data_IF_915738185115
#
_entry.id   IF_915738185115
#
_cell.length_a   1.000
_cell.length_b   1.000
_cell.length_c   1.000
_cell.angle_alpha   90.00
_cell.angle_beta   90.00
_cell.angle_gamma   90.00
#
_symmetry.space_group_name_H-M   'P 1'
#
loop_
_entity.id
_entity.type
_entity.pdbx_description
1 polymer ?
#
# COMPACT_ATOMS: atom_id res chain seq x y z
N UNK A 1 16.78 -1.68 -43.56
CA UNK A 1 17.10 -2.59 -42.21
C UNK A 1 15.69 -3.32 -41.88
N UNK A 2 15.05 -4.19 -42.95
CA UNK A 2 14.36 -4.89 -42.41
C UNK A 2 14.25 -5.70 -40.94
N UNK A 3 12.94 -4.60 -40.71
CA UNK A 3 12.47 -5.72 -39.51
C UNK A 3 11.82 -7.00 -39.87
N UNK A 4 12.14 -7.93 -39.47
CA UNK A 4 11.64 -9.37 -39.85
C UNK A 4 10.00 -9.25 -39.54
N UNK A 5 8.94 -9.10 -40.08
CA UNK A 5 7.65 -9.78 -39.90
C UNK A 5 8.23 -11.37 -39.07
N UNK A 6 8.25 -10.93 -38.06
CA UNK A 6 8.00 -12.54 -36.62
C UNK A 6 6.46 -12.38 -36.41
N UNK A 7 5.76 -13.78 -37.34
CA UNK A 7 4.53 -14.21 -36.44
C UNK A 7 4.48 -14.01 -35.42
N UNK A 8 3.93 -12.83 -34.52
CA UNK A 8 3.40 -12.63 -33.48
C UNK A 8 2.18 -13.87 -33.49
N UNK A 9 1.86 -14.82 -33.22
CA UNK A 9 0.75 -15.46 -32.93
C UNK A 9 -0.15 -14.16 -31.94
N UNK A 10 -0.87 -13.74 -32.63
CA UNK A 10 -2.14 -12.96 -32.13
C UNK A 10 -2.78 -13.69 -31.00
N UNK A 11 -2.66 -14.34 -29.66
CA UNK A 11 -3.16 -15.35 -28.54
C UNK A 11 -4.52 -14.53 -28.47
N UNK A 12 -4.54 -13.02 -28.50
CA UNK A 12 -5.76 -12.19 -28.28
C UNK A 12 -6.75 -11.38 -29.06
N UNK A 13 -6.86 -12.26 -30.63
CA UNK A 13 -8.15 -11.90 -31.21
C UNK A 13 -9.06 -11.88 -30.58
N UNK A 14 -9.54 -11.09 -29.71
CA UNK A 14 -10.70 -11.19 -29.28
C UNK A 14 -11.77 -10.48 -30.13
N UNK A 15 -12.63 -11.44 -30.43
CA UNK A 15 -13.91 -10.57 -31.12
C UNK A 15 -13.37 -10.27 -33.05
N UNK A 16 -11.57 -10.98 -33.23
CA UNK A 16 -11.10 -10.35 -34.37
C UNK A 16 -10.66 -9.21 -34.42
N UNK A 17 -10.56 -8.77 -33.21
CA UNK A 17 -10.06 -7.24 -33.13
C UNK A 17 -8.85 -7.60 -31.89
N UNK A 18 -7.61 -6.87 -32.49
CA UNK A 18 -6.08 -7.31 -31.73
C UNK A 18 -6.17 -5.71 -30.69
N UNK A 19 -6.41 -6.18 -29.74
CA UNK A 19 -6.44 -5.71 -28.45
C UNK A 19 -5.14 -5.63 -27.22
N UNK A 20 -5.13 -4.33 -26.90
CA UNK A 20 -3.87 -4.24 -25.69
C UNK A 20 -3.92 -5.20 -24.42
N UNK A 21 -3.31 -6.24 -24.20
CA UNK A 21 -3.20 -6.73 -23.17
C UNK A 21 -2.39 -5.90 -22.06
N UNK A 22 -3.14 -4.68 -21.45
CA UNK A 22 -1.79 -3.76 -20.87
C UNK A 22 -0.84 -4.41 -19.59
N UNK A 23 -1.38 -5.17 -19.06
CA UNK A 23 -0.09 -6.31 -18.03
C UNK A 23 0.91 -7.04 -19.26
N UNK A 24 0.63 -7.01 -20.08
CA UNK A 24 1.60 -7.99 -21.35
C UNK A 24 2.38 -7.39 -22.11
N UNK A 25 1.56 -7.05 -23.15
CA UNK A 25 2.25 -5.99 -23.81
C UNK A 25 1.26 -4.90 -24.67
N UNK A 26 2.03 -3.70 -24.87
CA UNK A 26 1.69 -2.31 -24.81
C UNK A 26 2.08 -1.70 -26.33
N UNK A 27 2.74 -2.89 -27.15
CA UNK A 27 2.28 -2.49 -28.73
C UNK A 27 1.96 -3.23 -29.53
N UNK A 28 1.57 -3.07 -30.89
CA UNK A 28 1.07 -3.64 -31.92
C UNK A 28 0.07 -4.11 -31.51
N UNK A 29 -0.88 -3.51 -31.11
CA UNK A 29 -2.43 -3.41 -30.57
C UNK A 29 -2.99 -2.03 -30.75
N UNK A 30 -4.50 -2.31 -31.18
CA UNK A 30 -4.92 -1.02 -31.34
C UNK A 30 -4.95 0.17 -30.04
N UNK A 31 -4.83 1.45 -30.31
CA UNK A 31 -4.59 2.32 -29.13
C UNK A 31 -3.23 2.24 -28.57
N UNK A 32 -2.32 1.69 -28.65
CA UNK A 32 -1.11 1.25 -28.15
C UNK A 32 -0.18 2.87 -28.19
N UNK A 33 -0.51 4.03 -28.76
CA UNK A 33 0.04 4.74 -28.37
C UNK A 33 -0.15 5.45 -26.85
N UNK A 34 -1.46 5.15 -26.74
CA UNK A 34 -2.72 5.81 -25.40
C UNK A 34 -1.71 5.13 -23.88
N UNK A 35 -1.69 3.36 -24.22
CA UNK A 35 -0.24 2.88 -23.15
C UNK A 35 0.92 3.07 -22.88
N UNK A 36 1.22 3.33 -24.31
CA UNK A 36 2.36 3.44 -24.25
C UNK A 36 2.77 4.89 -23.42
N UNK A 37 1.94 5.97 -23.73
CA UNK A 37 2.28 7.26 -22.43
C UNK A 37 1.90 6.77 -21.11
N UNK A 38 0.79 6.19 -20.96
CA UNK A 38 0.79 5.74 -19.56
C UNK A 38 1.29 5.04 -18.96
N UNK A 39 2.43 4.41 -19.72
CA UNK A 39 3.66 3.32 -19.14
C UNK A 39 5.02 4.56 -18.94
N UNK A 40 4.93 5.62 -19.82
CA UNK A 40 6.07 6.35 -19.61
C UNK A 40 5.50 7.33 -18.58
N UNK A 41 4.47 7.95 -18.52
CA UNK A 41 4.17 8.63 -16.86
C UNK A 41 4.08 7.69 -16.00
N UNK A 42 3.96 6.14 -15.74
CA UNK A 42 4.52 5.46 -14.56
C UNK A 42 5.72 4.84 -14.68
N UNK A 43 7.00 4.94 -15.54
CA UNK A 43 7.90 5.31 -15.33
C UNK A 43 8.33 6.42 -14.16
N UNK A 44 8.19 7.69 -14.87
CA UNK A 44 8.45 9.31 -14.14
C UNK A 44 7.61 9.07 -12.82
N UNK A 45 6.42 8.84 -12.90
CA UNK A 45 6.15 8.62 -11.40
C UNK A 45 6.90 7.63 -10.40
N UNK A 46 7.53 6.67 -10.98
CA UNK A 46 8.06 5.36 -10.36
C UNK A 46 9.45 6.09 -9.86
N UNK A 47 9.77 7.12 -10.74
CA UNK A 47 11.82 7.44 -10.17
C UNK A 47 11.36 8.45 -9.22
N UNK A 48 10.56 9.58 -9.08
CA UNK A 48 9.98 10.36 -8.54
C UNK A 48 10.10 9.59 -7.08
N UNK A 49 9.05 8.62 -7.15
CA UNK A 49 8.56 7.85 -5.33
C UNK A 49 9.87 6.93 -5.30
N UNK A 50 10.67 6.68 -5.99
CA UNK A 50 11.51 5.56 -5.27
C UNK A 50 12.96 6.39 -5.00
N UNK A 51 13.02 7.74 -5.78
CA UNK A 51 14.02 9.20 -4.73
C UNK A 51 13.80 9.40 -3.88
N UNK A 52 12.28 9.65 -3.10
CA UNK A 52 11.24 10.49 -2.52
C UNK A 52 11.83 9.54 -1.38
N UNK A 53 10.90 8.22 -1.38
CA UNK A 53 11.08 7.03 -0.88
C UNK A 53 12.49 7.35 -0.25
N UNK A 54 13.43 6.60 -1.05
CA UNK A 54 14.87 6.03 -0.60
C UNK A 54 15.67 7.73 0.17
N UNK A 55 15.29 8.72 -0.29
CA UNK A 55 16.37 10.19 0.81
C UNK A 55 15.38 9.93 1.53
N UNK A 56 14.02 9.79 2.23
CA UNK A 56 13.50 9.69 3.32
C UNK A 56 14.04 8.28 4.45
N UNK A 57 14.10 7.77 3.85
CA UNK A 57 14.59 6.28 4.32
C UNK A 57 15.59 6.29 4.88
N UNK A 58 16.75 6.67 3.94
CA UNK A 58 17.93 7.27 4.28
C UNK A 58 18.34 8.16 5.42
N UNK A 59 17.72 9.14 5.28
CA UNK A 59 17.26 10.52 6.59
C UNK A 59 17.00 9.81 7.74
N UNK A 60 15.50 8.95 7.90
CA UNK A 60 15.14 8.18 9.39
C UNK A 60 16.31 6.98 9.86
N UNK A 61 16.97 6.39 8.91
CA UNK A 61 17.78 5.48 9.05
C UNK A 61 19.66 6.26 9.94
N UNK A 62 19.61 7.27 9.12
CA UNK A 62 20.25 7.99 9.74
C UNK A 62 20.35 8.09 10.91
N UNK A 63 19.12 9.05 11.36
CA UNK A 63 18.75 9.44 12.66
C UNK A 63 18.22 8.57 13.46
N UNK A 64 18.31 6.87 13.22
CA UNK A 64 17.65 6.57 14.49
C UNK A 64 18.14 5.98 15.18
N UNK A 65 18.10 6.04 16.97
CA UNK A 65 18.07 5.13 17.83
C UNK A 65 18.03 4.02 18.52
N UNK A 66 17.12 3.71 17.91
CA UNK A 66 16.18 2.38 18.03
C UNK A 66 16.86 1.64 16.54
N UNK A 67 16.52 -0.30 17.13
CA UNK A 67 16.75 -1.13 16.13
C UNK A 67 15.59 -1.67 15.16
N UNK A 68 15.68 -2.09 13.58
CA UNK A 68 14.78 -1.58 12.65
C UNK A 68 14.07 -2.38 13.05
N UNK A 69 14.43 -3.77 13.21
CA UNK A 69 13.24 -4.42 14.04
C UNK A 69 12.79 -4.16 15.50
N UNK A 70 11.52 -4.25 15.93
CA UNK A 70 11.35 -4.45 16.99
C UNK A 70 10.27 -4.94 17.39
N UNK A 71 10.64 -6.16 18.74
CA UNK A 71 9.50 -7.20 18.69
C UNK A 71 9.20 -7.74 17.50
N UNK A 72 10.06 -8.03 16.91
CA UNK A 72 9.85 -9.11 15.85
C UNK A 72 9.12 -8.49 14.42
N UNK A 73 8.90 -7.09 14.75
CA UNK A 73 8.16 -6.27 13.51
C UNK A 73 8.57 -5.56 13.00
N UNK A 74 9.06 -5.15 11.85
CA UNK A 74 9.53 -4.03 10.68
C UNK A 74 8.67 -2.65 11.38
N UNK A 75 9.78 -1.79 12.02
CA UNK A 75 9.16 -0.41 12.25
C UNK A 75 8.47 -0.10 11.26
N UNK A 76 7.20 0.41 11.09
CA UNK A 76 5.95 0.77 10.95
C UNK A 76 6.11 1.59 9.67
N UNK A 77 6.92 3.11 9.87
CA UNK A 77 6.94 3.93 8.69
C UNK A 77 8.43 3.72 8.25
N UNK A 78 9.27 2.74 8.37
CA UNK A 78 10.28 2.30 7.69
C UNK A 78 10.53 1.32 6.90
N UNK A 79 9.28 0.56 7.41
CA UNK A 79 8.78 -0.67 6.73
C UNK A 79 8.66 0.31 5.54
N UNK A 80 7.15 0.51 5.86
CA UNK A 80 6.41 1.24 4.82
C UNK A 80 7.59 2.03 3.85
N UNK A 81 8.45 2.73 3.87
CA UNK A 81 9.46 3.57 2.79
C UNK A 81 10.07 2.42 2.62
N UNK A 82 10.34 1.32 2.93
CA UNK A 82 11.67 0.06 2.25
C UNK A 82 11.03 -0.06 1.39
N UNK A 83 9.57 -0.59 1.54
CA UNK A 83 8.07 -1.78 0.63
C UNK A 83 7.83 -0.37 -0.74
N UNK A 84 8.22 0.89 -0.60
CA UNK A 84 7.48 1.75 -1.11
C UNK A 84 8.42 1.86 -2.11
N UNK A 85 9.86 2.13 -1.61
CA UNK A 85 11.33 1.83 -2.73
C UNK A 85 11.13 0.44 -3.15
N UNK A 86 11.07 -0.16 -2.82
CA UNK A 86 11.09 -1.17 -3.52
C UNK A 86 10.56 -1.61 -4.28
N UNK A 87 8.66 -1.40 -4.21
CA UNK A 87 8.01 -1.10 -5.18
C UNK A 87 8.16 -0.57 -6.68
N UNK A 88 8.84 1.12 -6.14
CA UNK A 88 8.98 2.30 -7.49
C UNK A 88 10.02 1.37 -8.03
N UNK A 89 11.17 0.69 -7.82
CA UNK A 89 11.98 0.35 -8.17
C UNK A 89 11.59 -0.62 -9.37
N UNK A 90 10.68 -1.49 -8.71
CA UNK A 90 9.64 -2.73 -9.37
C UNK A 90 9.06 -1.73 -10.55
N UNK A 91 8.48 -0.74 -10.24
CA UNK A 91 7.59 -0.36 -11.38
C UNK A 91 8.29 0.53 -12.31
N UNK A 92 9.29 0.69 -12.10
CA UNK A 92 10.23 1.18 -12.91
C UNK A 92 11.11 -0.10 -13.84
N UNK A 93 11.55 -1.15 -13.45
CA UNK A 93 11.41 -2.25 -14.27
C UNK A 93 10.87 -2.69 -14.79
N UNK A 94 9.71 -2.98 -14.67
CA UNK A 94 8.11 -3.16 -15.78
C UNK A 94 8.07 -2.18 -16.48
N UNK A 95 8.08 -0.82 -16.39
CA UNK A 95 8.08 0.21 -17.07
C UNK A 95 9.44 0.01 -18.69
N UNK A 96 10.09 -0.44 -18.06
CA UNK A 96 11.16 -0.35 -19.20
C UNK A 96 10.82 -1.73 -20.09
N UNK A 97 11.13 -2.84 -19.31
CA UNK A 97 10.72 -4.21 -19.86
C UNK A 97 9.61 -3.96 -20.78
N UNK A 98 8.06 -3.10 -20.34
CA UNK A 98 7.71 -3.18 -21.75
C UNK A 98 7.28 -1.71 -22.61
N UNK A 99 8.26 -0.72 -22.16
CA UNK A 99 8.11 0.21 -23.37
C UNK A 99 9.80 -0.21 -24.11
N UNK A 100 10.81 -1.24 -24.10
CA UNK A 100 12.27 -1.53 -24.28
C UNK A 100 11.82 -2.84 -25.16
N UNK A 101 10.16 -3.36 -25.13
CA UNK A 101 9.98 -4.37 -25.63
C UNK A 101 10.87 -5.79 -25.26
N UNK A 102 11.34 -5.81 -24.27
CA UNK A 102 12.40 -6.97 -23.70
C UNK A 102 11.50 -8.26 -23.61
N UNK A 103 12.51 -9.45 -24.19
CA UNK A 103 11.68 -10.66 -24.16
C UNK A 103 10.15 -10.90 -24.65
N UNK A 104 9.27 -10.34 -25.46
CA UNK A 104 7.60 -10.15 -25.49
C UNK A 104 7.29 -11.68 -25.45
N UNK A 105 8.36 -12.69 -25.68
CA UNK A 105 7.92 -14.12 -25.55
C UNK A 105 7.78 -14.66 -24.01
N UNK A 106 8.55 -13.93 -23.24
CA UNK A 106 8.67 -14.40 -21.76
C UNK A 106 7.23 -14.09 -20.88
N UNK A 107 6.73 -14.41 -20.86
CA UNK A 107 5.11 -14.17 -20.35
C UNK A 107 5.38 -14.01 -18.77
N UNK A 108 6.36 -15.42 -18.51
CA UNK A 108 7.00 -15.47 -16.77
C UNK A 108 7.45 -14.09 -16.20
N UNK A 109 8.36 -13.95 -17.23
CA UNK A 109 9.30 -12.44 -16.61
C UNK A 109 8.01 -11.51 -16.53
N UNK A 110 7.44 -11.29 -17.42
CA UNK A 110 6.51 -10.02 -17.25
C UNK A 110 5.41 -9.85 -15.90
N UNK A 111 4.52 -10.88 -16.37
CA UNK A 111 3.99 -11.53 -15.29
C UNK A 111 4.62 -10.84 -14.07
N UNK A 112 5.91 -11.79 -13.39
CA UNK A 112 6.40 -11.61 -12.15
C UNK A 112 6.42 -10.38 -11.87
N UNK A 113 7.44 -9.64 -12.71
CA UNK A 113 7.78 -8.52 -12.27
C UNK A 113 6.61 -7.44 -12.07
N UNK A 114 5.18 -7.30 -13.13
CA UNK A 114 4.36 -6.64 -12.65
C UNK A 114 3.64 -7.00 -11.47
N UNK A 115 3.60 -7.93 -11.27
CA UNK A 115 3.19 -9.11 -9.46
C UNK A 115 4.21 -8.20 -8.51
N UNK A 116 5.48 -8.12 -9.12
CA UNK A 116 6.22 -7.77 -7.60
C UNK A 116 5.70 -6.43 -7.51
N UNK A 117 5.53 -5.40 -8.57
CA UNK A 117 5.67 -4.05 -8.21
C UNK A 117 4.08 -3.76 -7.45
N UNK A 118 3.34 -5.23 -7.13
CA UNK A 118 2.02 -4.93 -6.61
C UNK A 118 1.73 -5.10 -5.26
N UNK A 119 2.71 -6.42 -5.02
CA UNK A 119 3.31 -7.15 -3.94
C UNK A 119 3.93 -6.12 -2.68
N UNK A 120 4.38 -5.68 -3.47
CA UNK A 120 5.29 -4.34 -2.22
C UNK A 120 4.65 -3.61 -2.35
N UNK A 121 3.27 -3.28 -2.41
CA UNK A 121 2.30 -2.18 -2.19
C UNK A 121 1.37 -2.82 -1.38
N UNK A 122 1.25 -3.85 -1.01
CA UNK A 122 0.42 -4.37 0.02
C UNK A 122 1.01 -4.75 1.49
N UNK A 123 2.36 -4.94 1.10
CA UNK A 123 3.40 -5.06 2.08
C UNK A 123 3.90 -3.38 2.69
N UNK A 124 3.98 -2.41 1.79
CA UNK A 124 4.64 -1.11 2.74
C UNK A 124 3.01 -1.13 3.02
N UNK A 125 2.20 -1.12 3.18
CA UNK A 125 0.70 -0.47 3.95
C UNK A 125 0.30 -1.54 4.95
N UNK A 126 0.68 -2.77 4.80
CA UNK A 126 0.48 -3.96 6.03
C UNK A 126 1.51 -3.45 6.83
N UNK A 127 2.84 -3.07 6.64
CA UNK A 127 3.50 -3.03 7.61
C UNK A 127 3.04 -1.44 8.02
N UNK A 128 2.46 -0.34 8.21
CA UNK A 128 2.13 0.61 8.53
C UNK A 128 0.86 0.32 9.33
N UNK A 129 0.22 -0.48 9.40
CA UNK A 129 -1.03 -1.34 9.48
C UNK A 129 -0.78 -2.29 11.06
N UNK A 130 0.21 -2.58 10.75
CA UNK A 130 0.82 -3.51 12.17
C UNK A 130 1.14 -2.80 12.90
N UNK A 131 2.10 -1.24 12.60
CA UNK A 131 2.11 -0.31 13.65
C UNK A 131 0.95 -0.05 14.55
N UNK A 132 0.30 0.34 13.67
CA UNK A 132 -0.93 1.09 13.94
C UNK A 132 -1.44 -0.61 14.98
N UNK A 133 -1.52 -1.25 14.87
CA UNK A 133 -2.04 -2.51 15.64
C UNK A 133 -0.71 -2.23 17.37
N UNK A 134 0.04 -1.94 17.31
CA UNK A 134 1.04 -2.28 18.21
C UNK A 134 0.79 -0.70 19.20
N UNK A 135 0.72 0.21 18.47
CA UNK A 135 0.24 1.78 19.39
C UNK A 135 -1.08 1.68 20.25
N UNK A 136 -1.88 0.64 19.56
CA UNK A 136 -3.59 1.08 20.17
C UNK A 136 -3.61 0.36 21.64
N UNK A 137 -2.59 -0.74 21.69
CA UNK A 137 -3.14 -1.66 23.50
C UNK A 137 -1.79 -0.42 24.35
N UNK A 138 -1.01 0.27 23.66
CA UNK A 138 -0.10 0.80 24.72
C UNK A 138 -0.97 2.70 24.84
N UNK A 139 -1.79 2.80 24.18
CA UNK A 139 -2.74 4.36 24.39
C UNK A 139 -4.05 4.09 25.48
N UNK A 140 -4.19 2.51 25.19
CA UNK A 140 -5.60 2.25 26.20
C UNK A 140 -4.92 2.05 27.59
N UNK A 141 -4.20 1.29 27.70
CA UNK A 141 -3.47 1.48 29.55
C UNK A 141 -3.22 3.27 29.55
N UNK A 142 -3.14 3.86 28.97
CA UNK A 142 -2.49 5.35 29.43
C UNK A 142 -3.78 6.43 29.66
N UNK A 143 -5.09 5.47 29.36
CA UNK A 143 -6.36 6.09 30.18
C UNK A 143 -6.64 5.85 31.39
N UNK A 144 -6.23 7.30 32.75
CA UNK A 144 -7.20 7.15 33.54
C UNK A 144 -8.57 6.42 33.33
N UNK A 145 -8.94 5.46 34.02
CA UNK A 145 -10.28 5.37 34.04
C UNK A 145 -11.17 6.11 34.94
N UNK A 146 -12.06 6.97 34.46
CA UNK A 146 -13.27 7.68 35.19
C UNK A 146 -14.08 7.34 35.28
N UNK A 147 -14.47 6.94 36.71
CA UNK A 147 -15.37 6.11 37.41
C UNK A 147 -17.05 5.96 37.01
N UNK A 148 -17.45 6.71 36.24
CA UNK A 148 -18.74 6.94 35.13
C UNK A 148 -18.65 6.31 33.76
N UNK A 149 -17.62 6.11 33.20
CA UNK A 149 -17.58 5.05 31.85
C UNK A 149 -17.89 3.82 32.26
N UNK A 150 -19.29 3.08 31.94
CA UNK A 150 -19.80 2.09 31.56
C UNK A 150 -18.52 1.06 30.39
N UNK A 151 -18.16 0.28 30.84
CA UNK A 151 -17.03 -0.25 30.11
C UNK A 151 -17.58 -0.94 28.77
N UNK A 152 -16.73 0.39 27.93
CA UNK A 152 -17.44 -0.09 26.37
C UNK A 152 -17.29 -1.15 25.89
N UNK A 153 -18.31 -1.69 25.43
CA UNK A 153 -17.93 -2.95 24.53
C UNK A 153 -16.91 -3.70 23.99
N UNK A 154 -16.16 -4.80 25.03
CA UNK A 154 -15.61 -5.25 24.55
C UNK A 154 -14.30 -5.32 22.83
N UNK A 155 -13.91 -4.37 23.16
CA UNK A 155 -13.36 -4.15 21.70
C UNK A 155 -12.29 -5.19 21.83
N UNK A 156 -11.74 -5.96 21.30
CA UNK A 156 -10.91 -6.94 21.06
C UNK A 156 -9.70 -6.74 20.98
N UNK A 157 -8.53 -6.34 21.97
CA UNK A 157 -7.17 -6.04 21.89
C UNK A 157 -6.42 -7.13 21.44
N UNK A 158 -6.03 -7.32 19.87
CA UNK A 158 -4.93 -8.21 19.59
C UNK A 158 -3.98 -8.44 20.40
N UNK A 159 -3.50 -9.86 20.68
CA UNK A 159 -2.38 -9.76 21.73
C UNK A 159 -0.75 -9.44 20.42
N UNK A 160 -0.06 -9.29 21.03
CA UNK A 160 1.54 -8.92 20.39
C UNK A 160 1.65 -10.15 19.31
N UNK A 161 1.94 -11.57 20.67
CA UNK A 161 1.81 -12.43 19.59
C UNK A 161 1.35 -12.95 18.13
N UNK A 162 -0.52 -11.98 18.50
CA UNK A 162 -1.16 -12.79 17.31
C UNK A 162 -0.38 -11.65 16.53
N UNK A 163 -0.38 -10.42 16.30
CA UNK A 163 -0.55 -9.85 15.20
C UNK A 163 0.96 -9.74 14.70
N UNK A 164 2.03 -10.35 15.37
CA UNK A 164 3.59 -10.72 14.60
C UNK A 164 2.83 -12.14 13.91
N UNK A 165 1.89 -12.97 14.47
CA UNK A 165 1.81 -14.21 13.59
C UNK A 165 0.67 -14.06 12.20
N UNK A 166 -0.22 -13.16 12.49
CA UNK A 166 -1.05 -12.13 11.13
C UNK A 166 -0.40 -11.82 10.57
N UNK A 167 0.77 -10.97 10.73
CA UNK A 167 1.73 -10.19 9.59
C UNK A 167 2.41 -11.12 9.15
N UNK A 168 3.33 -11.88 9.64
CA UNK A 168 3.91 -12.54 8.62
C UNK A 168 3.27 -13.74 7.90
N UNK A 169 2.20 -14.08 8.42
CA UNK A 169 1.45 -15.10 7.55
C UNK A 169 0.54 -14.22 6.32
N UNK A 170 0.70 -13.25 6.63
CA UNK A 170 -0.28 -12.38 5.57
C UNK A 170 1.10 -12.32 4.56
N UNK A 171 1.92 -11.88 4.58
CA UNK A 171 3.22 -11.88 3.79
C UNK A 171 3.56 -12.59 3.38
N UNK A 172 3.77 -13.93 4.18
CA UNK A 172 4.16 -14.97 3.24
C UNK A 172 2.76 -16.00 2.21
N UNK A 173 1.56 -15.35 2.74
CA UNK A 173 0.37 -15.80 1.99
C UNK A 173 0.41 -15.16 0.48
N UNK A 174 0.53 -13.77 0.76
CA UNK A 174 1.15 -12.61 -0.61
C UNK A 174 1.45 -13.10 -1.40
N UNK A 175 2.93 -13.12 -1.16
CA UNK A 175 4.22 -13.69 -1.87
C UNK A 175 3.64 -14.88 -2.34
N UNK A 176 3.52 -16.19 -1.83
CA UNK A 176 3.60 -17.08 -2.32
C UNK A 176 2.56 -17.54 -3.17
N UNK A 177 1.09 -17.31 -3.08
CA UNK A 177 -0.11 -17.22 -3.39
C UNK A 177 -0.41 -16.13 -5.05
N UNK A 178 0.44 -14.64 -4.66
CA UNK A 178 0.78 -14.07 -5.58
C UNK A 178 1.62 -14.64 -6.71
N UNK A 179 3.08 -14.50 -6.42
CA UNK A 179 4.09 -14.53 -7.31
C UNK A 179 3.89 -16.17 -7.89
N UNK A 180 3.46 -17.25 -7.08
CA UNK A 180 2.74 -18.59 -7.44
C UNK A 180 2.28 -18.48 -8.30
N UNK A 181 1.38 -17.55 -8.49
CA UNK A 181 -0.15 -17.94 -9.29
C UNK A 181 0.29 -16.71 -10.61
N UNK A 182 1.36 -15.96 -10.73
CA UNK A 182 1.80 -14.97 -11.24
C UNK A 182 3.11 -16.05 -12.60
N UNK A 183 3.64 -16.72 -11.65
CA UNK A 183 4.58 -17.81 -12.23
C UNK A 183 3.83 -18.58 -13.14
N UNK A 184 3.00 -19.41 -12.45
CA UNK A 184 2.47 -20.35 -13.16
C UNK A 184 1.32 -19.86 -14.34
N UNK A 185 0.68 -18.65 -14.32
CA UNK A 185 -0.53 -18.31 -15.10
C UNK A 185 0.85 -17.73 -16.86
N UNK A 186 1.93 -17.05 -16.12
CA UNK A 186 2.88 -17.12 -17.23
C UNK A 186 3.63 -18.21 -18.30
N UNK A 187 3.79 -19.33 -17.08
CA UNK A 187 4.25 -20.21 -17.72
C UNK A 187 3.23 -21.27 -18.45
N UNK A 188 1.73 -21.67 -18.21
CA UNK A 188 0.90 -22.21 -19.14
C UNK A 188 0.12 -21.19 -20.63
N UNK A 189 0.14 -19.83 -20.11
CA UNK A 189 0.03 -19.00 -21.27
C UNK A 189 1.90 -19.65 -22.23
N UNK A 190 3.18 -19.35 -22.03
CA UNK A 190 3.74 -19.83 -22.88
C UNK A 190 3.53 -21.56 -23.42
N UNK A 191 2.67 -22.46 -22.62
CA UNK A 191 2.12 -23.23 -23.15
C UNK A 191 0.77 -23.19 -24.30
N UNK A 192 0.43 -22.44 -24.49
CA UNK A 192 -0.93 -21.59 -25.36
C UNK A 192 -2.28 -22.84 -24.35
N UNK A 193 -1.78 -22.67 -23.61
CA UNK A 193 -3.44 -23.43 -22.17
C UNK A 193 -3.82 -21.89 -22.09
N UNK A 194 -4.86 -21.60 -22.65
CA UNK A 194 -5.12 -19.88 -21.92
C UNK A 194 -5.91 -20.48 -20.89
N UNK A 195 -6.87 -21.82 -21.03
CA UNK A 195 -7.35 -22.05 -19.71
C UNK A 195 -7.03 -22.55 -18.44
N UNK A 196 -5.94 -22.62 -18.65
CA UNK A 196 -5.62 -22.74 -16.59
C UNK A 196 -4.08 -21.43 -16.33
N UNK A 197 -3.82 -20.84 -17.61
CA UNK A 197 -3.26 -19.31 -17.88
C UNK A 197 -4.57 -18.48 -16.99
N UNK A 198 -6.15 -18.48 -17.23
CA UNK A 198 -6.90 -17.51 -16.75
C UNK A 198 -7.70 -17.93 -15.58
N UNK A 199 -7.27 -19.39 -15.29
CA UNK A 199 -7.68 -19.80 -13.81
C UNK A 199 -6.65 -19.01 -13.04
N UNK A 200 -5.57 -19.35 -13.03
CA UNK A 200 -4.17 -18.64 -12.37
C UNK A 200 -4.22 -17.27 -11.91
N UNK A 201 -4.45 -16.30 -13.34
CA UNK A 201 -4.67 -15.07 -13.31
C UNK A 201 -6.11 -14.86 -12.51
N UNK A 202 -7.14 -15.56 -12.29
CA UNK A 202 -8.26 -15.38 -11.21
C UNK A 202 -7.74 -15.56 -9.90
N UNK A 203 -7.14 -16.73 -9.92
CA UNK A 203 -6.60 -17.08 -8.45
C UNK A 203 -5.73 -15.84 -7.74
N UNK A 204 -4.84 -15.07 -8.71
CA UNK A 204 -4.05 -13.86 -8.21
C UNK A 204 -4.96 -12.77 -8.03
N UNK A 205 -5.84 -12.27 -8.74
CA UNK A 205 -6.40 -11.69 -8.77
C UNK A 205 -7.53 -11.65 -7.80
N UNK A 206 -7.90 -12.85 -7.30
CA UNK A 206 -8.32 -12.99 -5.61
C UNK A 206 -7.63 -12.66 -4.95
N UNK A 207 -6.53 -13.24 -4.46
CA UNK A 207 -5.43 -12.83 -3.89
C UNK A 207 -4.96 -11.33 -3.44
N UNK A 208 -5.34 -10.73 -4.73
CA UNK A 208 -5.29 -9.10 -4.18
C UNK A 208 -6.61 -8.61 -3.54
N UNK A 209 -7.61 -9.25 -4.19
CA UNK A 209 -8.80 -8.75 -3.07
C UNK A 209 -8.61 -9.51 -1.83
N UNK A 210 -8.42 -10.34 -1.50
CA UNK A 210 -8.16 -11.12 -0.34
C UNK A 210 -7.05 -9.91 0.61
N UNK A 211 -6.21 -9.81 -0.08
CA UNK A 211 -5.58 -8.52 0.77
C UNK A 211 -5.92 -7.26 0.83
N UNK A 212 -6.54 -6.64 -0.43
CA UNK A 212 -7.44 -5.42 -0.19
C UNK A 212 -8.18 -5.28 1.09
N UNK A 213 -9.30 -6.46 0.90
CA UNK A 213 -10.40 -6.66 1.65
C UNK A 213 -9.66 -6.41 3.30
N UNK A 214 -8.69 -6.98 3.72
CA UNK A 214 -7.84 -7.85 4.87
C UNK A 214 -7.31 -6.41 5.24
N UNK A 215 -7.08 -5.37 4.49
CA UNK A 215 -6.75 -4.04 4.57
C UNK A 215 -7.58 -2.72 5.26
N UNK A 216 -8.60 -2.94 4.57
CA UNK A 216 -10.01 -2.12 4.30
C UNK A 216 -10.49 -2.51 5.72
N UNK A 217 -10.49 -3.97 6.31
CA UNK A 217 -10.78 -4.26 7.44
C UNK A 217 -9.94 -3.64 8.87
N UNK A 218 -8.88 -3.69 8.42
CA UNK A 218 -7.77 -3.40 9.92
C UNK A 218 -8.23 -1.70 9.97
N UNK A 219 -8.10 -1.28 8.63
CA UNK A 219 -8.01 0.17 8.41
C UNK A 219 -9.35 1.12 9.27
N UNK A 220 -10.66 0.09 8.89
CA UNK A 220 -11.67 0.44 9.01
C UNK A 220 -12.22 0.24 10.51
N UNK A 221 -11.59 -1.18 11.18
CA UNK A 221 -11.79 -1.17 12.62
C UNK A 221 -10.78 -0.71 13.72
N UNK A 222 -9.51 -0.43 13.36
CA UNK A 222 -8.31 -0.36 14.14
C UNK A 222 -7.89 1.40 13.76
N UNK A 223 -7.80 1.24 12.80
CA UNK A 223 -7.65 2.96 12.50
C UNK A 223 -8.79 3.78 12.86
N UNK A 224 -9.64 3.56 12.63
CA UNK A 224 -10.77 4.47 13.43
C UNK A 224 -10.89 4.22 14.78
N UNK A 225 -10.46 3.16 15.43
CA UNK A 225 -10.40 2.71 16.95
C UNK A 225 -9.25 3.90 17.44
N UNK A 226 -7.93 3.69 16.87
CA UNK A 226 -6.90 4.65 17.13
C UNK A 226 -7.07 6.27 17.00
N UNK A 227 -8.02 6.44 16.13
CA UNK A 227 -8.63 8.09 16.14
C UNK A 227 -9.62 8.21 17.38
N UNK A 228 -10.19 7.47 17.29
CA UNK A 228 -11.01 7.82 18.63
C UNK A 228 -10.24 7.69 20.10
N UNK A 229 -9.28 7.07 20.04
CA UNK A 229 -8.12 6.62 21.40
C UNK A 229 -7.97 8.04 21.61
N UNK A 230 -6.97 8.35 20.15
CA UNK A 230 -6.19 9.92 20.03
C UNK A 230 -7.27 10.72 20.80
N UNK A 231 -8.71 10.93 20.40
CA UNK A 231 -9.47 11.74 20.37
C UNK A 231 -9.79 11.88 21.73
N UNK A 232 -9.61 11.04 22.79
CA UNK A 232 -10.40 11.36 24.14
C UNK A 232 -8.83 11.18 25.17
N UNK A 233 -7.99 10.61 24.68
CA UNK A 233 -6.00 11.04 25.09
C UNK A 233 -5.91 12.81 25.04
N UNK A 234 -6.54 13.31 24.36
CA UNK A 234 -6.51 14.97 23.68
C UNK A 234 -7.71 15.36 24.87
N UNK A 235 -9.12 14.77 25.05
CA UNK A 235 -9.88 15.50 25.85
C UNK A 235 -9.83 15.58 27.34
N UNK A 236 -8.64 14.44 27.51
CA UNK A 236 -7.97 14.87 28.97
C UNK A 236 -6.90 15.30 29.49
N UNK A 237 -6.29 16.17 28.11
CA UNK A 237 -5.90 17.64 28.55
C UNK A 237 -5.81 18.83 28.49
N UNK A 238 -5.57 19.62 29.19
CA UNK A 238 -5.93 20.61 29.58
C UNK A 238 -6.82 21.74 28.89
N UNK A 239 -6.98 22.41 29.11
CA UNK A 239 -7.98 23.22 27.85
C UNK A 239 -7.50 24.40 27.02
N UNK A 240 -6.24 25.09 27.73
CA UNK A 240 -5.41 25.52 26.82
C UNK A 240 -4.56 24.90 25.57
N UNK A 241 -4.07 23.99 25.98
CA UNK A 241 -3.75 22.96 25.18
C UNK A 241 -4.80 22.45 24.30
N UNK A 242 -5.76 21.72 24.70
CA UNK A 242 -7.16 21.38 23.74
C UNK A 242 -7.36 22.14 22.64
N UNK A 243 -7.16 24.01 22.75
CA UNK A 243 -7.29 24.72 21.95
C UNK A 243 -6.05 25.04 20.46
N UNK A 244 -5.10 24.64 21.20
CA UNK A 244 -4.27 24.27 19.80
C UNK A 244 -4.20 24.42 18.59
N UNK A 245 -4.55 24.98 17.54
CA UNK A 245 -5.07 24.55 16.47
C UNK A 245 -4.03 23.58 15.67
N UNK A 246 -2.87 23.61 16.36
CA UNK A 246 -1.70 22.38 15.69
C UNK A 246 -2.12 21.24 16.05
N UNK A 247 -3.32 21.10 17.12
CA UNK A 247 -3.63 19.50 17.29
C UNK A 247 -4.68 18.87 16.72
N UNK A 248 -5.32 20.00 16.94
CA UNK A 248 -6.84 19.85 15.61
C UNK A 248 -6.48 19.43 14.22
N UNK A 249 -5.63 20.40 14.07
CA UNK A 249 -4.89 19.68 12.38
C UNK A 249 -4.22 18.09 12.53
N UNK A 250 -3.85 17.85 13.37
CA UNK A 250 -3.08 16.40 13.59
C UNK A 250 -3.97 15.09 13.78
N UNK A 251 -4.73 15.60 14.16
CA UNK A 251 -6.32 14.89 14.35
C UNK A 251 -6.92 14.45 13.05
N UNK A 252 -6.94 15.76 12.35
CA UNK A 252 -7.45 15.82 10.79
C UNK A 252 -7.14 15.55 10.26
N UNK A 253 -5.70 15.30 10.10
CA UNK A 253 -4.55 14.62 9.54
C UNK A 253 -4.81 12.81 9.31
N UNK A 254 -4.90 12.55 10.36
CA UNK A 254 -4.71 10.93 11.25
C UNK A 254 -6.21 10.42 10.33
N UNK A 255 -7.81 11.17 10.82
CA UNK A 255 -8.44 11.32 10.47
C UNK A 255 -8.53 10.97 8.86
N UNK A 256 -8.49 11.84 8.14
CA UNK A 256 -8.58 12.05 6.11
C UNK A 256 -7.40 10.73 5.86
N UNK A 257 -6.12 10.37 6.79
CA UNK A 257 -5.49 9.59 6.18
C UNK A 257 -5.90 7.95 6.82
N UNK A 258 -6.73 7.67 7.81
CA UNK A 258 -7.87 6.68 7.70
C UNK A 258 -8.53 6.97 6.79
N UNK A 259 -9.61 7.27 6.42
CA UNK A 259 -10.62 7.75 5.27
C UNK A 259 -10.35 7.64 4.35
N UNK A 260 -8.74 7.90 3.88
CA UNK A 260 -8.53 7.51 2.25
C UNK A 260 -7.79 6.69 2.07
N UNK A 261 -6.90 5.79 3.22
CA UNK A 261 -6.65 4.44 3.06
C UNK A 261 -7.90 3.74 3.04
N UNK A 262 -8.87 3.71 3.70
CA UNK A 262 -9.98 2.86 3.80
C UNK A 262 -10.95 3.10 2.16
N UNK A 263 -11.22 3.52 1.80
CA UNK A 263 -11.39 4.09 0.90
C UNK A 263 -10.96 3.37 -0.79
N UNK A 264 -9.33 3.89 -0.56
CA UNK A 264 -8.55 3.42 -1.47
C UNK A 264 -8.60 1.48 -1.82
N UNK A 265 -8.85 0.77 -0.42
CA UNK A 265 -8.99 -0.18 -0.23
C UNK A 265 -9.85 -1.14 -0.32
N UNK A 266 -11.19 -0.65 -0.01
CA UNK A 266 -12.34 -0.78 -0.47
C UNK A 266 -12.28 -1.21 -2.22
N UNK A 267 -11.88 0.31 -2.69
CA UNK A 267 -11.88 0.59 -4.14
C UNK A 267 -11.51 -0.68 -5.05
N UNK A 268 -10.41 -0.80 -4.68
CA UNK A 268 -9.62 -2.02 -4.99
C UNK A 268 -9.69 -3.46 -4.71
N UNK A 269 -10.37 -3.52 -3.78
CA UNK A 269 -10.94 -4.83 -3.79
C UNK A 269 -11.73 -5.09 -4.30
N UNK A 270 -13.35 -3.87 -4.62
CA UNK A 270 -14.13 -4.12 -5.40
C UNK A 270 -13.99 -4.42 -7.09
N UNK A 271 -12.44 -3.62 -7.35
CA UNK A 271 -12.06 -3.34 -8.66
C UNK A 271 -11.39 -5.05 -9.30
N UNK A 272 -10.47 -5.46 -8.75
CA UNK A 272 -9.92 -6.47 -8.55
C UNK A 272 -10.84 -7.78 -8.93
N UNK A 273 -12.10 -7.72 -7.71
CA UNK A 273 -12.67 -8.64 -7.68
C UNK A 273 -13.62 -8.91 -9.02
N UNK A 274 -13.56 -7.79 -9.23
CA UNK A 274 -14.42 -7.62 -10.68
C UNK A 274 -13.60 -7.61 -11.92
N UNK A 275 -12.60 -7.27 -11.70
CA UNK A 275 -11.20 -8.16 -12.47
C UNK A 275 -11.22 -9.52 -12.72
N UNK A 276 -11.19 -10.23 -11.40
CA UNK A 276 -11.03 -11.81 -11.66
C UNK A 276 -11.96 -12.84 -12.10
N UNK A 277 -13.16 -11.80 -12.16
CA UNK A 277 -14.30 -12.83 -13.17
C UNK A 277 -14.73 -12.44 -14.21
N UNK A 278 -14.28 -10.48 -15.02
CA UNK A 278 -14.66 -10.36 -15.44
C UNK A 278 -13.54 -9.70 -16.60
N UNK A 279 -12.00 -10.30 -16.65
CA UNK A 279 -11.03 -9.89 -17.22
C UNK A 279 -11.10 -9.90 -18.92
N UNK A 280 -11.73 -11.06 -19.22
CA UNK A 280 -11.88 -10.80 -20.86
C UNK A 280 -12.56 -10.24 -21.59
N UNK A 281 -13.76 -9.55 -20.48
CA UNK A 281 -14.23 -8.39 -20.69
C UNK A 281 -13.62 -6.73 -20.98
N UNK A 282 -13.21 -6.66 -19.87
CA UNK A 282 -12.23 -5.38 -19.29
C UNK A 282 -10.96 -5.60 -20.36
N UNK A 283 -10.54 -6.82 -20.22
CA UNK A 283 -8.89 -6.49 -21.62
C UNK A 283 -9.95 -6.34 -22.93
N UNK A 284 -10.72 -6.73 -23.83
CA UNK A 284 -11.07 -7.00 -24.84
C UNK A 284 -12.28 -5.84 -25.09
N UNK A 285 -12.18 -4.56 -24.28
CA UNK A 285 -12.51 -3.06 -24.79
C UNK A 285 -11.98 -1.91 -24.20
N UNK A 286 -11.67 -1.15 -25.26
CA UNK A 286 -10.40 0.39 -25.04
C UNK A 286 -10.83 0.95 -23.79
N UNK A 287 -12.12 1.32 -23.54
CA UNK A 287 -12.37 1.90 -22.06
C UNK A 287 -12.51 1.27 -21.21
N UNK A 288 -12.43 0.13 -21.02
CA UNK A 288 -12.30 -0.80 -19.63
C UNK A 288 -11.10 -0.86 -19.00
N UNK A 289 -10.44 -1.15 -20.68
CA UNK A 289 -8.88 -1.70 -20.31
C UNK A 289 -8.19 0.15 -19.95
N UNK A 290 -8.39 0.57 -20.59
CA UNK A 290 -7.83 2.33 -20.57
C UNK A 290 -8.29 2.35 -19.22
N UNK A 291 -9.60 2.47 -18.11
CA UNK A 291 -9.70 2.80 -17.28
C UNK A 291 -8.98 2.05 -16.01
N UNK A 292 -8.90 0.75 -16.38
CA UNK A 292 -7.70 0.09 -15.41
C UNK A 292 -6.59 0.27 -15.47
N UNK A 293 -5.99 0.79 -16.40
CA UNK A 293 -4.61 1.02 -16.62
C UNK A 293 -4.36 2.12 -16.01
N UNK A 294 -5.15 3.06 -16.08
CA UNK A 294 -5.30 4.55 -15.17
C UNK A 294 -5.21 4.29 -14.16
N UNK A 295 -6.36 3.71 -13.33
CA UNK A 295 -6.19 3.56 -12.09
C UNK A 295 -4.97 2.47 -11.59
N UNK A 296 -4.40 1.34 -12.38
CA UNK A 296 -3.65 0.54 -12.13
C UNK A 296 -1.90 1.79 -11.96
N UNK A 297 -1.97 2.60 -12.73
CA UNK A 297 -0.43 3.12 -12.42
C UNK A 297 -0.52 4.53 -12.12
N UNK A 298 -1.34 5.50 -12.87
CA UNK A 298 -1.28 6.89 -12.07
C UNK A 298 -1.73 6.79 -11.35
N UNK A 299 -3.00 6.41 -11.15
CA UNK A 299 -3.82 7.34 -9.21
C UNK A 299 -3.17 6.23 -8.54
N UNK A 300 -2.33 5.24 -8.45
CA UNK A 300 -1.57 4.51 -7.67
C UNK A 300 -0.29 4.99 -6.86
N UNK A 301 0.16 5.75 -8.03
CA UNK A 301 1.74 6.80 -8.07
C UNK A 301 1.15 7.60 -7.04
N UNK A 302 0.10 8.33 -7.57
CA UNK A 302 0.07 10.17 -7.20
C UNK A 302 -0.51 9.67 -5.65
N UNK A 303 -1.35 8.55 -5.06
CA UNK A 303 -1.58 8.23 -4.11
C UNK A 303 0.56 7.73 -3.28
N UNK A 304 0.86 7.08 -3.32
CA UNK A 304 2.33 7.18 -3.12
C UNK A 304 2.67 8.46 -2.92
N UNK A 305 2.90 9.70 -3.75
CA UNK A 305 3.68 10.88 -3.73
C UNK A 305 3.11 11.40 -2.97
N UNK A 306 1.07 11.25 -2.68
CA UNK A 306 0.90 12.12 -1.64
C UNK A 306 1.51 11.37 -0.14
N UNK A 307 0.92 10.38 -0.03
CA UNK A 307 1.56 9.76 1.20
C UNK A 307 3.20 10.15 1.83
N UNK A 308 3.76 9.84 0.50
CA UNK A 308 5.33 10.29 1.43
C UNK A 308 5.27 12.12 1.74
N UNK A 309 4.72 12.87 0.53
CA UNK A 309 4.72 14.18 0.82
C UNK A 309 3.71 14.40 2.59
N UNK A 310 3.21 13.63 2.73
CA UNK A 310 2.23 13.69 3.95
C UNK A 310 3.49 13.19 5.39
N UNK A 311 4.07 12.35 5.33
CA UNK A 311 5.46 12.04 5.78
C UNK A 311 6.50 12.98 6.06
N UNK A 312 6.96 13.84 4.77
CA UNK A 312 8.25 14.21 4.48
C UNK A 312 7.71 15.83 5.56
N UNK A 313 6.41 16.40 5.32
CA UNK A 313 5.66 17.42 6.26
C UNK A 313 5.51 17.41 7.73
N UNK A 314 5.29 15.72 7.64
CA UNK A 314 5.57 15.32 9.60
C UNK A 314 6.85 15.20 9.92
N UNK A 315 7.91 15.30 9.65
CA UNK A 315 9.20 14.57 9.92
C UNK A 315 9.93 16.67 9.80
N UNK A 316 9.91 17.51 9.04
CA UNK A 316 9.57 18.53 8.88
C UNK A 316 9.57 19.52 10.01
N UNK A 317 8.06 19.30 10.55
CA UNK A 317 7.81 20.12 11.93
C UNK A 317 8.04 19.59 13.13
N UNK A 318 8.31 18.51 13.21
CA UNK A 318 9.01 17.68 14.75
C UNK A 318 10.59 17.83 14.76
N UNK A 319 11.16 18.58 13.95
CA UNK A 319 12.42 19.42 14.16
C UNK A 319 12.24 20.40 14.88
N UNK A 320 10.98 21.30 15.04
CA UNK A 320 11.53 22.70 15.63
C UNK A 320 10.66 22.41 17.22
N UNK A 321 10.82 21.25 17.73
CA UNK A 321 10.38 20.57 18.90
C UNK A 321 11.82 20.38 19.73
N UNK A 322 12.04 20.76 20.67
CA UNK A 322 13.66 20.48 21.56
C UNK A 322 12.57 19.33 22.50
N UNK A 323 13.12 17.91 22.69
CA UNK A 323 12.67 17.18 23.63
C UNK A 323 12.65 17.50 24.99
N UNK A 324 13.33 18.09 25.09
CA UNK A 324 13.67 18.98 26.48
C UNK A 324 12.23 19.44 26.72
N UNK A 325 11.06 20.04 26.21
CA UNK A 325 10.10 20.66 26.39
C UNK A 325 8.82 19.81 26.30
N UNK A 326 9.11 18.65 25.72
CA UNK A 326 7.68 17.75 25.85
C UNK A 326 8.45 16.49 26.69
N UNK A 327 9.29 16.23 27.53
CA UNK A 327 9.42 15.23 28.64
C UNK A 327 9.15 16.30 30.15
N UNK A 328 9.14 17.26 30.02
CA UNK A 328 9.30 18.45 30.64
C UNK A 328 7.47 18.11 31.55
N UNK A 329 6.86 18.39 30.35
CA UNK A 329 5.31 18.44 30.55
C UNK A 329 4.35 17.26 30.81
N UNK A 330 5.13 16.38 30.34
CA UNK A 330 4.81 14.85 30.80
C UNK A 330 5.31 14.16 32.47
N UNK A 331 6.67 14.75 32.37
CA UNK A 331 7.10 14.60 34.05
C UNK A 331 6.39 15.46 35.09
N UNK A 332 6.13 16.74 34.86
CA UNK A 332 5.29 17.41 35.36
C UNK A 332 3.67 17.31 35.59
N UNK A 333 3.38 16.48 34.44
CA UNK A 333 2.08 16.39 35.44
C UNK A 333 1.85 15.34 35.69
N UNK A 334 2.85 14.21 35.79
CA UNK A 334 2.97 13.11 36.86
C UNK A 334 3.08 13.70 37.89
N UNK A 335 4.14 14.32 38.66
CA UNK A 335 4.58 14.81 39.77
C UNK A 335 3.20 15.89 40.51
N UNK A 336 2.26 16.62 39.13
CA UNK A 336 1.27 17.52 40.01
C UNK A 336 -0.16 16.16 40.27
N UNK A 337 0.06 15.30 39.45
CA UNK A 337 -1.12 14.05 39.95
C UNK A 337 -0.96 13.31 41.11
N UNK A 338 0.28 13.05 41.75
CA UNK A 338 0.60 12.74 42.78
C UNK A 338 1.07 13.51 44.58
N UNK A 339 0.51 15.16 44.06
CA UNK A 339 0.50 15.60 45.01
C UNK A 339 -0.74 16.12 45.73
N UNK A 340 -1.76 15.92 44.86
CA UNK A 340 -2.95 15.90 45.75
C UNK A 340 -3.40 15.61 46.92
N UNK A 341 -3.35 15.82 48.02
CA UNK A 341 -4.06 15.30 49.35
C UNK A 341 -5.05 14.03 49.01
#
# INVERSE_FOLDING_TARGET
MNKSQSTFDPVNLINGGEYCIWYLFVYNCQHSSFFVAVYYSNFIGSIITTLFSGILLSHRLNKRKTPLFVEGLLSPLEGFLLFTFIGGISRMLCSIIFLSDIEPRNYILRQTIEDWAWINVQLSVATYLAGVFRTIPRITIIQPTTESDKPQTSLWIPSLGFIRCAYWSFFVFIIVMGQGSAITSGYFRMQSNKNLSDIFLTIRLLCYTFGCTSMFFGYGIYGRTLVKLTKRSFELIDETERNNERFKWQLRKMQMFNQSACSSFIFWSIATFFAAFWHDLIWSTFVLSGIQILMACPVTLVSYIVGLIVIAMSDSRSQGFDPSEISMTFSNQFMQSQSAP
#
